data_IF_873322621333
#
_entry.id   IF_873322621333
#
_cell.length_a   1.000
_cell.length_b   1.000
_cell.length_c   1.000
_cell.angle_alpha   90.00
_cell.angle_beta   90.00
_cell.angle_gamma   90.00
#
_symmetry.space_group_name_H-M   'P 1'
#
loop_
_entity.id
_entity.type
_entity.pdbx_description
1 polymer ?
#
# COMPACT_ATOMS: atom_id res chain seq x y z
N UNK A 1 11.32 -0.79 -9.85
CA UNK A 1 10.53 -0.42 -10.79
C UNK A 1 11.12 -1.12 -11.96
N UNK A 2 12.89 -0.83 -12.24
CA UNK A 2 13.50 -1.09 -13.98
C UNK A 2 13.58 -2.49 -14.08
N UNK A 3 13.66 -3.36 -13.02
CA UNK A 3 13.42 -4.93 -13.06
C UNK A 3 12.23 -5.77 -13.65
N UNK A 4 11.06 -4.80 -13.21
CA UNK A 4 10.11 -5.13 -13.67
C UNK A 4 9.76 -5.42 -15.27
N UNK A 5 10.17 -4.17 -15.69
CA UNK A 5 10.20 -3.90 -17.42
C UNK A 5 11.09 -4.68 -17.77
N UNK A 6 12.75 -4.67 -17.51
CA UNK A 6 13.58 -4.98 -18.26
C UNK A 6 13.24 -7.00 -18.10
N UNK A 7 12.48 -7.42 -16.96
CA UNK A 7 12.43 -8.84 -17.30
C UNK A 7 10.71 -8.96 -17.67
N UNK A 8 10.10 -7.70 -18.37
CA UNK A 8 8.95 -8.23 -19.43
C UNK A 8 9.61 -8.33 -21.01
N UNK A 9 10.72 -7.92 -21.12
CA UNK A 9 11.52 -8.15 -22.21
C UNK A 9 11.76 -9.08 -22.61
N UNK A 10 12.21 -10.08 -21.78
CA UNK A 10 12.28 -11.71 -21.36
C UNK A 10 14.37 -11.47 -22.08
N UNK A 11 14.94 -10.87 -21.76
CA UNK A 11 16.11 -11.05 -22.21
C UNK A 11 17.08 -12.10 -22.02
N UNK A 12 17.67 -12.77 -23.11
CA UNK A 12 18.03 -14.37 -23.22
C UNK A 12 18.85 -14.44 -21.42
N UNK A 13 19.54 -14.34 -21.11
CA UNK A 13 20.55 -14.20 -20.43
C UNK A 13 20.21 -13.71 -18.51
N UNK A 14 19.15 -13.12 -18.93
CA UNK A 14 18.74 -12.70 -17.76
C UNK A 14 17.66 -13.72 -16.67
N UNK A 15 18.64 -14.41 -15.81
CA UNK A 15 18.31 -15.60 -14.89
C UNK A 15 17.40 -15.51 -14.03
N UNK A 16 17.62 -14.04 -13.42
CA UNK A 16 16.30 -14.39 -12.52
C UNK A 16 16.29 -12.66 -12.06
N UNK A 17 15.41 -12.35 -11.23
CA UNK A 17 14.95 -11.01 -10.57
C UNK A 17 14.82 -10.76 -9.31
N UNK A 18 15.56 -9.99 -8.72
CA UNK A 18 14.96 -9.44 -6.99
C UNK A 18 14.22 -8.06 -7.17
N UNK A 19 12.94 -7.97 -7.55
CA UNK A 19 12.51 -6.47 -7.66
C UNK A 19 12.60 -6.16 -5.64
N UNK A 20 13.07 -5.54 -5.55
CA UNK A 20 12.91 -5.50 -3.77
C UNK A 20 12.35 -4.05 -3.20
N UNK A 21 11.34 -3.40 -3.39
CA UNK A 21 10.03 -2.92 -3.04
C UNK A 21 10.06 -1.71 -4.47
N UNK A 22 9.68 -2.12 -5.14
CA UNK A 22 9.35 -1.90 -6.91
C UNK A 22 8.23 -1.31 -6.76
N UNK A 23 7.58 -0.25 -7.35
CA UNK A 23 6.69 0.49 -7.65
C UNK A 23 6.59 -0.63 -9.59
N UNK A 24 5.17 -1.32 -9.85
CA UNK A 24 5.27 -1.68 -11.21
C UNK A 24 4.04 -0.46 -11.62
N UNK A 25 2.81 -0.17 -11.41
CA UNK A 25 2.01 1.14 -12.13
C UNK A 25 2.59 2.07 -11.80
N UNK A 26 3.05 3.07 -12.16
CA UNK A 26 4.01 4.50 -11.63
C UNK A 26 2.55 5.28 -11.30
N UNK A 27 1.35 4.73 -12.25
CA UNK A 27 0.35 6.22 -12.45
C UNK A 27 -0.90 6.02 -10.85
N UNK A 28 -1.06 4.45 -10.85
CA UNK A 28 -2.04 3.92 -9.70
C UNK A 28 -1.24 3.91 -8.37
N UNK A 29 0.13 3.96 -8.45
CA UNK A 29 0.92 3.53 -7.33
C UNK A 29 1.58 4.73 -6.57
N UNK A 30 2.08 5.66 -7.24
CA UNK A 30 2.56 6.80 -6.92
C UNK A 30 1.66 8.65 -7.37
N UNK A 31 1.87 8.42 -8.62
CA UNK A 31 1.12 9.71 -9.05
C UNK A 31 -0.32 9.82 -9.06
N UNK A 32 -1.12 8.94 -8.77
CA UNK A 32 -2.63 9.57 -8.88
C UNK A 32 -3.49 7.83 -8.54
N UNK A 33 -3.05 7.70 -7.39
CA UNK A 33 -3.13 7.05 -6.39
C UNK A 33 -5.16 7.00 -6.20
N UNK A 34 -5.89 6.31 -6.41
CA UNK A 34 -7.21 6.09 -6.69
C UNK A 34 -7.71 7.43 -7.65
N UNK A 35 -6.85 7.83 -8.56
CA UNK A 35 -7.28 9.17 -9.50
C UNK A 35 -7.89 10.69 -8.55
N UNK A 36 -6.70 10.53 -7.56
CA UNK A 36 -6.28 11.84 -6.91
C UNK A 36 -4.85 11.97 -7.01
N UNK A 37 -4.32 12.96 -8.07
CA UNK A 37 -3.01 13.32 -8.47
C UNK A 37 -2.46 14.04 -7.03
N UNK A 38 -0.89 13.30 -6.94
CA UNK A 38 0.14 13.39 -5.89
C UNK A 38 0.87 13.87 -6.77
N UNK A 39 1.16 15.73 -6.36
CA UNK A 39 2.40 16.54 -6.69
C UNK A 39 3.47 16.22 -5.75
N UNK A 40 3.14 15.93 -3.75
CA UNK A 40 4.13 16.12 -3.16
C UNK A 40 5.78 15.38 -3.31
N UNK A 41 5.73 14.33 -3.66
CA UNK A 41 6.65 13.83 -3.60
C UNK A 41 7.70 13.58 -4.77
N UNK A 42 7.09 13.77 -5.97
CA UNK A 42 7.56 14.14 -7.15
C UNK A 42 8.10 15.35 -7.15
N UNK A 43 7.24 16.28 -6.88
CA UNK A 43 7.75 17.55 -6.96
C UNK A 43 8.91 17.83 -5.80
N UNK A 44 9.06 17.56 -4.56
CA UNK A 44 10.23 17.04 -3.93
C UNK A 44 11.40 16.31 -4.53
N UNK A 45 11.22 14.80 -5.28
CA UNK A 45 11.99 14.31 -5.55
C UNK A 45 12.82 14.77 -6.73
N UNK A 46 12.15 15.20 -7.96
CA UNK A 46 12.66 15.96 -9.03
C UNK A 46 13.76 16.90 -9.22
N UNK A 47 13.63 17.84 -8.58
CA UNK A 47 15.09 18.50 -8.85
C UNK A 47 16.50 17.77 -8.55
N UNK A 48 16.22 16.60 -8.08
CA UNK A 48 17.32 16.05 -7.57
C UNK A 48 17.53 14.56 -8.41
N UNK A 49 16.96 14.44 -9.62
CA UNK A 49 17.14 13.62 -10.52
C UNK A 49 17.53 14.57 -11.95
N UNK A 50 18.87 14.58 -11.60
CA UNK A 50 19.15 15.19 -13.06
C UNK A 50 19.77 14.30 -13.49
N UNK A 51 20.25 14.83 -15.00
CA UNK A 51 21.01 13.88 -15.96
C UNK A 51 21.87 14.73 -17.42
N UNK A 52 22.08 14.53 -18.45
CA UNK A 52 22.87 15.47 -19.23
C UNK A 52 22.00 15.85 -20.63
N UNK A 53 20.83 15.30 -20.65
CA UNK A 53 19.90 15.64 -21.43
C UNK A 53 18.61 15.64 -20.75
N UNK A 54 17.31 16.04 -21.80
CA UNK A 54 15.95 16.20 -21.18
C UNK A 54 15.88 15.27 -20.34
N UNK A 55 14.42 15.72 -19.63
CA UNK A 55 13.87 14.58 -18.86
C UNK A 55 12.53 15.16 -18.59
N UNK A 56 11.69 13.73 -18.65
CA UNK A 56 10.53 14.28 -18.62
C UNK A 56 9.76 14.22 -17.19
N UNK A 57 8.52 15.65 -17.37
CA UNK A 57 8.32 16.31 -16.32
C UNK A 57 7.01 15.46 -15.94
N UNK A 58 6.86 14.47 -15.28
CA UNK A 58 5.48 13.60 -14.99
C UNK A 58 4.54 14.38 -14.56
N UNK A 59 4.98 15.30 -13.93
CA UNK A 59 4.08 16.35 -13.16
C UNK A 59 3.31 17.28 -13.53
N UNK A 60 4.17 17.74 -14.95
CA UNK A 60 3.21 18.55 -16.11
C UNK A 60 2.41 17.34 -17.19
N UNK A 61 3.03 16.56 -17.09
CA UNK A 61 2.43 14.91 -18.12
C UNK A 61 1.15 14.96 -17.13
N UNK A 62 1.04 15.04 -15.89
CA UNK A 62 -0.51 14.78 -15.36
C UNK A 62 -1.44 16.14 -14.84
N UNK A 63 -0.91 16.85 -15.12
CA UNK A 63 -2.06 18.17 -15.09
C UNK A 63 -2.55 17.96 -17.12
N UNK A 64 -1.41 17.16 -17.98
CA UNK A 64 -1.99 17.62 -19.23
C UNK A 64 -3.16 16.36 -19.23
N UNK A 65 -2.63 15.13 -18.39
CA UNK A 65 -3.17 14.14 -19.16
C UNK A 65 -3.56 13.27 -17.54
N UNK A 66 -4.87 13.66 -16.64
CA UNK A 66 -5.25 13.40 -15.36
C UNK A 66 -5.94 11.92 -15.48
N UNK A 67 -6.42 11.45 -17.01
CA UNK A 67 -7.09 10.26 -16.67
C UNK A 67 -5.86 9.18 -17.26
N UNK A 68 -5.85 7.38 -16.88
CA UNK A 68 -5.64 6.66 -17.34
C UNK A 68 -5.74 6.74 -18.88
N UNK A 69 -4.43 6.99 -19.82
CA UNK A 69 -4.84 6.58 -21.19
C UNK A 69 -3.42 5.94 -21.78
N UNK A 70 -2.55 5.85 -22.72
CA UNK A 70 -1.49 4.72 -23.61
C UNK A 70 -0.39 5.24 -22.83
N UNK A 71 -0.38 6.78 -22.68
CA UNK A 71 0.71 7.50 -21.86
C UNK A 71 0.83 6.78 -20.34
N UNK A 72 0.23 6.62 -19.86
CA UNK A 72 0.05 6.09 -18.58
C UNK A 72 0.50 4.51 -18.25
N UNK A 73 -0.51 4.03 -19.55
CA UNK A 73 -0.08 2.20 -19.62
C UNK A 73 1.15 1.88 -19.98
N UNK A 74 2.21 2.99 -20.77
CA UNK A 74 3.39 2.65 -20.89
C UNK A 74 4.47 3.22 -19.67
N UNK A 75 3.66 3.27 -18.77
CA UNK A 75 4.68 3.04 -17.53
C UNK A 75 4.05 2.41 -16.41
N UNK A 76 3.45 0.84 -16.89
CA UNK A 76 3.44 -0.13 -16.33
C UNK A 76 4.26 -1.08 -17.41
N UNK A 77 4.72 -2.19 -16.63
CA UNK A 77 5.45 -3.09 -17.04
C UNK A 77 4.42 -4.32 -17.09
N UNK A 78 4.63 -4.79 -18.43
CA UNK A 78 3.86 -5.97 -19.04
C UNK A 78 4.24 -7.45 -17.51
N UNK A 79 4.02 -7.50 -16.67
CA UNK A 79 4.14 -8.22 -15.65
C UNK A 79 3.83 -9.40 -16.07
N UNK A 80 2.67 -9.80 -16.22
CA UNK A 80 2.13 -11.09 -17.50
C UNK A 80 3.35 -11.84 -18.01
N UNK A 81 3.94 -10.98 -18.64
CA UNK A 81 4.98 -11.70 -19.60
C UNK A 81 6.24 -12.30 -18.98
N UNK A 82 6.79 -12.08 -17.62
CA UNK A 82 7.72 -12.47 -16.70
C UNK A 82 8.18 -13.51 -16.70
N UNK A 83 9.52 -14.33 -16.88
CA UNK A 83 8.97 -15.82 -16.91
C UNK A 83 10.55 -16.41 -15.93
N UNK A 84 11.27 -15.85 -15.83
CA UNK A 84 12.51 -15.93 -14.92
C UNK A 84 12.37 -15.83 -13.51
N UNK A 85 12.14 -16.50 -12.14
CA UNK A 85 12.78 -16.35 -11.22
C UNK A 85 12.60 -14.77 -10.69
N UNK A 86 11.49 -14.61 -9.53
CA UNK A 86 11.69 -13.54 -8.85
C UNK A 86 11.81 -13.52 -7.80
N UNK A 87 12.26 -12.71 -6.85
CA UNK A 87 12.44 -12.54 -5.40
C UNK A 87 11.91 -10.92 -5.20
N UNK A 88 10.69 -11.20 -4.84
CA UNK A 88 9.84 -9.96 -4.30
C UNK A 88 10.21 -9.53 -3.08
N UNK A 89 10.23 -8.15 -3.11
CA UNK A 89 10.60 -7.63 -1.49
C UNK A 89 9.06 -6.85 -1.34
N UNK A 90 8.55 -6.54 0.38
CA UNK A 90 7.79 -5.39 0.04
C UNK A 90 7.47 -5.01 1.40
N UNK A 91 8.15 -3.50 1.73
CA UNK A 91 7.38 -2.92 3.25
C UNK A 91 5.82 -3.19 3.83
N UNK A 92 5.66 -3.33 5.15
CA UNK A 92 3.97 -3.03 4.92
C UNK A 92 3.67 -1.42 5.38
N UNK A 93 5.29 -1.11 5.86
CA UNK A 93 5.56 0.36 6.81
C UNK A 93 5.91 1.44 5.91
N UNK A 94 6.34 1.20 4.52
CA UNK A 94 6.65 2.47 4.25
C UNK A 94 5.71 2.72 2.84
N UNK A 95 5.19 4.10 2.86
CA UNK A 95 3.88 4.54 1.75
C UNK A 95 4.28 4.46 0.25
N UNK A 96 5.58 3.71 -0.09
CA UNK A 96 5.67 4.23 -1.22
C UNK A 96 5.57 2.84 -2.36
N UNK A 97 6.38 1.70 -2.02
CA UNK A 97 6.51 0.87 -3.02
C UNK A 97 5.71 -0.60 -2.11
N UNK A 98 4.74 -0.55 -1.36
CA UNK A 98 3.79 -2.05 -1.21
C UNK A 98 3.06 -2.25 -2.20
N UNK A 99 1.89 -1.70 -2.42
CA UNK A 99 1.41 -1.93 -3.78
C UNK A 99 1.60 -2.24 -4.91
N UNK A 100 3.17 -2.01 -5.37
CA UNK A 100 3.57 -2.15 -6.60
C UNK A 100 4.01 -3.27 -6.06
N UNK A 101 4.69 -3.73 -5.25
CA UNK A 101 5.79 -5.22 -4.94
C UNK A 101 4.55 -6.34 -4.81
N UNK A 102 3.71 -6.00 -4.10
CA UNK A 102 2.19 -6.81 -3.95
C UNK A 102 1.76 -7.33 -5.41
N UNK A 103 1.39 -6.08 -6.16
CA UNK A 103 0.72 -6.38 -7.72
C UNK A 103 1.71 -6.96 -8.31
N UNK A 104 3.22 -6.91 -8.11
CA UNK A 104 4.30 -6.90 -9.20
C UNK A 104 4.22 -8.52 -8.67
N UNK A 105 4.08 -8.92 -7.70
CA UNK A 105 3.90 -10.85 -7.18
C UNK A 105 3.06 -11.44 -7.82
N UNK A 106 1.33 -10.21 -7.30
CA UNK A 106 0.45 -11.28 -7.69
C UNK A 106 0.18 -11.39 -9.39
N UNK A 107 0.58 -10.14 -10.16
CA UNK A 107 0.81 -10.25 -11.46
C UNK A 107 1.67 -11.28 -12.43
N UNK A 108 2.64 -11.99 -11.64
CA UNK A 108 3.45 -12.69 -12.24
C UNK A 108 2.37 -14.22 -12.10
N UNK A 109 2.24 -15.08 -13.46
CA UNK A 109 1.88 -16.01 -13.54
C UNK A 109 2.40 -17.00 -12.78
N UNK A 110 1.56 -17.45 -11.83
CA UNK A 110 1.75 -18.27 -10.33
C UNK A 110 2.20 -19.90 -10.70
N UNK A 111 1.71 -20.16 -11.79
CA UNK A 111 2.36 -21.90 -11.89
C UNK A 111 3.58 -22.24 -11.68
N UNK A 112 4.95 -21.77 -11.64
CA UNK A 112 5.97 -21.76 -11.22
C UNK A 112 6.47 -21.78 -9.99
N UNK A 113 7.10 -22.77 -9.29
CA UNK A 113 7.97 -22.93 -8.00
C UNK A 113 8.88 -22.05 -7.80
N UNK A 114 9.11 -21.07 -8.42
CA UNK A 114 10.91 -20.51 -8.44
C UNK A 114 10.15 -18.81 -7.79
N UNK A 115 9.10 -18.16 -7.88
CA UNK A 115 8.57 -17.68 -6.92
C UNK A 115 8.68 -17.07 -5.72
N UNK A 116 9.30 -15.62 -5.22
CA UNK A 116 9.12 -15.72 -3.11
C UNK A 116 8.76 -14.66 -3.36
N UNK A 117 8.05 -14.21 -1.85
CA UNK A 117 7.66 -12.80 -1.18
C UNK A 117 7.75 -12.83 -0.17
N UNK A 118 8.88 -11.37 0.24
CA UNK A 118 8.95 -11.39 1.66
C UNK A 118 7.95 -9.92 1.96
N UNK A 119 7.75 -10.03 3.04
CA UNK A 119 7.06 -8.76 3.42
C UNK A 119 7.75 -8.52 4.91
N UNK A 120 7.93 -7.08 5.19
CA UNK A 120 8.93 -7.20 6.30
C UNK A 120 8.24 -5.69 6.84
N UNK A 121 8.19 -5.57 8.30
CA UNK A 121 7.54 -4.15 8.96
C UNK A 121 8.79 -2.84 9.18
N UNK A 122 10.01 -2.97 8.68
CA UNK A 122 10.97 -1.96 8.74
C UNK A 122 10.82 -0.82 7.67
N UNK A 123 11.78 -0.04 7.69
CA UNK A 123 12.04 0.58 6.60
C UNK A 123 12.78 -0.25 5.44
N UNK A 124 12.73 0.65 4.05
CA UNK A 124 13.22 -0.24 2.72
C UNK A 124 14.72 -0.04 3.00
N UNK A 125 15.46 0.76 3.32
CA UNK A 125 16.95 0.80 3.17
C UNK A 125 17.50 0.33 4.57
N UNK A 126 16.63 0.45 5.90
CA UNK A 126 16.99 -0.54 7.26
C UNK A 126 17.18 -1.67 6.89
N UNK A 127 15.99 -2.54 6.00
CA UNK A 127 15.85 -4.03 6.08
C UNK A 127 16.72 -4.54 5.09
N UNK A 128 16.77 -3.67 3.67
CA UNK A 128 17.96 -3.90 2.58
C UNK A 128 19.45 -4.60 3.28
N UNK A 129 19.87 -3.48 4.08
CA UNK A 129 21.04 -3.40 4.60
C UNK A 129 21.36 -4.58 5.94
N UNK A 130 20.10 -5.29 6.38
CA UNK A 130 20.57 -6.09 7.59
C UNK A 130 21.30 -7.37 6.98
N UNK A 131 22.06 -7.93 7.90
CA UNK A 131 22.96 -9.37 7.54
C UNK A 131 22.07 -10.27 7.09
N UNK A 132 20.89 -10.38 7.58
CA UNK A 132 19.86 -11.34 7.43
C UNK A 132 18.81 -11.00 6.12
N UNK A 133 18.97 -10.13 5.69
CA UNK A 133 18.19 -9.98 4.53
C UNK A 133 19.30 -10.22 3.20
N UNK A 134 20.91 -9.29 3.32
CA UNK A 134 21.57 -9.78 2.56
C UNK A 134 22.02 -10.93 2.46
N UNK A 135 22.30 -11.83 3.42
CA UNK A 135 22.27 -13.17 3.45
C UNK A 135 20.86 -13.88 2.71
N UNK A 136 20.00 -13.39 2.72
CA UNK A 136 18.80 -14.29 2.19
C UNK A 136 18.56 -14.04 0.85
N UNK A 137 19.32 -13.01 0.43
CA UNK A 137 19.12 -12.20 -1.08
C UNK A 137 20.80 -12.99 -2.08
N UNK A 138 21.50 -13.27 -0.82
CA UNK A 138 22.03 -14.24 -1.51
C UNK A 138 22.24 -15.53 -1.59
N UNK A 139 21.40 -15.87 -0.65
CA UNK A 139 20.79 -17.13 -0.98
C UNK A 139 20.29 -17.34 -2.49
N UNK A 140 19.30 -15.92 -2.47
CA UNK A 140 18.19 -16.73 -4.00
C UNK A 140 19.24 -16.43 -5.33
N UNK A 141 20.21 -15.33 -5.40
CA UNK A 141 21.39 -15.32 -5.78
C UNK A 141 22.31 -16.42 -6.23
N UNK A 142 22.82 -17.03 -5.31
CA UNK A 142 23.52 -18.36 -5.57
C UNK A 142 23.37 -19.39 -5.73
N UNK A 143 21.87 -19.75 -5.82
CA UNK A 143 20.96 -20.50 -6.28
C UNK A 143 20.77 -20.58 -7.53
N UNK A 144 20.50 -19.48 -8.36
CA UNK A 144 19.86 -18.82 -9.55
C UNK A 144 20.78 -18.81 -10.33
N UNK A 145 22.18 -17.78 -9.88
CA UNK A 145 22.95 -17.36 -10.88
C UNK A 145 24.43 -18.62 -11.33
N UNK A 146 24.54 -19.15 -9.75
CA UNK A 146 25.49 -20.13 -9.90
C UNK A 146 25.40 -21.59 -9.81
N UNK A 147 24.29 -22.03 -9.53
CA UNK A 147 23.35 -23.59 -9.55
C UNK A 147 24.05 -23.85 -8.08
N UNK A 148 23.88 -23.67 -6.85
CA UNK A 148 24.33 -24.18 -5.65
C UNK A 148 23.12 -24.44 -5.14
N UNK A 149 23.48 -25.48 -4.46
CA UNK A 149 21.98 -26.41 -4.00
C UNK A 149 21.88 -26.00 -2.70
N UNK A 150 21.66 -24.79 -2.31
CA UNK A 150 21.67 -24.15 -0.64
C UNK A 150 20.34 -24.18 -0.31
N UNK A 151 19.72 -25.05 -0.72
CA UNK A 151 18.27 -25.04 -0.65
C UNK A 151 17.20 -24.07 -0.40
N UNK A 152 16.92 -23.45 -1.57
CA UNK A 152 16.40 -22.24 -1.40
C UNK A 152 14.82 -22.60 -2.19
N UNK A 153 15.26 -23.68 -2.89
CA UNK A 153 13.03 -24.05 -3.53
C UNK A 153 12.53 -24.52 -2.04
N UNK A 154 13.08 -24.37 -0.99
CA UNK A 154 12.41 -25.26 0.12
C UNK A 154 11.97 -24.12 0.88
N UNK A 155 12.43 -22.86 0.68
CA UNK A 155 12.02 -21.22 1.30
C UNK A 155 10.20 -21.32 1.06
N UNK A 156 9.51 -20.91 1.96
CA UNK A 156 8.34 -20.65 1.91
C UNK A 156 8.15 -19.74 1.03
N UNK A 157 6.62 -20.09 -0.02
CA UNK A 157 6.36 -18.94 -1.01
C UNK A 157 6.14 -17.41 -1.04
N UNK A 158 5.49 -17.21 0.58
CA UNK A 158 4.93 -16.15 1.16
C UNK A 158 5.70 -15.99 2.40
N UNK A 159 6.47 -14.83 3.02
CA UNK A 159 7.06 -14.68 4.38
C UNK A 159 7.11 -13.68 4.40
N UNK A 160 6.32 -13.24 6.37
CA UNK A 160 6.23 -12.10 6.79
C UNK A 160 6.93 -12.05 7.99
N UNK A 161 8.27 -11.21 7.99
CA UNK A 161 8.79 -10.66 8.81
C UNK A 161 7.96 -9.58 9.28
N UNK A 162 7.35 -9.66 10.58
CA UNK A 162 6.90 -8.50 11.35
C UNK A 162 6.99 -8.27 12.93
N UNK A 163 7.36 -8.20 13.43
CA UNK A 163 7.05 -7.40 14.72
C UNK A 163 7.43 -8.69 15.13
N UNK A 164 8.75 -9.54 15.46
CA UNK A 164 9.12 -10.74 16.33
C UNK A 164 9.10 -12.57 15.15
N UNK A 165 7.78 -12.22 14.55
CA UNK A 165 7.72 -13.63 14.14
C UNK A 165 8.03 -13.51 12.41
N UNK A 166 8.17 -14.58 12.28
CA UNK A 166 9.08 -15.25 10.73
C UNK A 166 7.57 -15.62 10.33
N UNK A 167 6.58 -15.38 9.96
CA UNK A 167 5.44 -16.16 9.50
C UNK A 167 5.30 -17.05 8.19
N UNK A 168 5.26 -18.28 8.13
CA UNK A 168 5.50 -18.85 6.81
C UNK A 168 4.60 -19.25 6.11
N UNK A 169 4.37 -18.66 5.08
CA UNK A 169 2.85 -19.29 4.02
C UNK A 169 2.80 -20.06 2.63
N UNK A 170 2.53 -20.77 2.34
CA UNK A 170 2.54 -21.29 1.01
C UNK A 170 1.93 -21.21 0.10
N UNK A 171 1.29 -19.67 0.11
CA UNK A 171 1.05 -18.79 -0.97
C UNK A 171 0.63 -17.76 -0.32
N UNK A 172 0.43 -16.24 -1.47
CA UNK A 172 0.01 -15.02 -1.43
C UNK A 172 -1.24 -14.94 -2.27
N UNK A 173 -2.39 -14.45 -2.15
CA UNK A 173 -2.54 -13.95 -0.66
C UNK A 173 -2.83 -15.40 -0.35
N UNK A 174 -2.79 -15.20 1.69
CA UNK A 174 -2.55 -16.37 2.32
C UNK A 174 -4.19 -17.34 2.38
N UNK A 175 -3.89 -18.50 2.06
CA UNK A 175 -5.45 -19.24 1.56
C UNK A 175 -6.31 -19.30 3.12
N UNK A 176 -5.49 -19.36 4.52
CA UNK A 176 -6.14 -19.73 5.74
C UNK A 176 -6.64 -18.39 6.63
N UNK A 177 -6.60 -17.31 5.42
CA UNK A 177 -7.37 -15.82 6.17
C UNK A 177 -9.06 -16.15 6.05
N UNK A 178 -9.37 -15.69 7.30
CA UNK A 178 -10.66 -15.50 7.22
C UNK A 178 -11.33 -14.09 7.12
N UNK A 179 -12.12 -13.63 6.24
CA UNK A 179 -12.39 -12.47 6.04
C UNK A 179 -13.45 -11.77 7.12
N UNK A 180 -13.34 -11.03 8.06
CA UNK A 180 -14.02 -10.02 8.68
C UNK A 180 -14.53 -9.08 8.35
N UNK A 181 -16.26 -9.19 8.30
CA UNK A 181 -16.62 -8.01 7.55
C UNK A 181 -17.84 -7.24 8.88
N UNK A 182 -16.55 -6.13 8.72
CA UNK A 182 -17.15 -4.66 9.89
C UNK A 182 -18.18 -3.77 8.80
N UNK A 183 -19.29 -3.39 10.05
CA UNK A 183 -20.23 -2.29 9.06
C UNK A 183 -20.35 -0.79 9.75
N UNK A 184 -20.42 0.09 9.13
CA UNK A 184 -20.29 1.11 9.91
C UNK A 184 -22.19 1.17 11.03
N UNK A 185 -21.79 1.89 11.86
CA UNK A 185 -22.79 2.32 12.89
C UNK A 185 -23.16 3.63 13.19
N UNK A 186 -23.93 4.44 12.86
CA UNK A 186 -23.87 6.00 13.04
C UNK A 186 -23.52 6.70 14.05
N UNK A 187 -23.24 5.63 15.42
CA UNK A 187 -22.89 5.81 16.65
C UNK A 187 -21.52 5.99 16.96
N UNK A 188 -20.64 5.97 15.74
CA UNK A 188 -18.92 5.88 15.38
C UNK A 188 -18.48 4.32 15.93
N UNK A 189 -19.46 3.68 15.71
CA UNK A 189 -19.27 1.87 15.76
C UNK A 189 -18.59 1.41 14.89
N UNK A 190 -17.85 0.39 14.55
CA UNK A 190 -18.07 -0.77 14.23
C UNK A 190 -18.95 -1.87 14.73
N UNK A 191 -19.62 -2.63 13.80
CA UNK A 191 -20.44 -3.93 14.01
C UNK A 191 -20.17 -4.75 13.29
N UNK A 192 -19.98 -6.40 14.04
CA UNK A 192 -19.63 -7.33 13.09
C UNK A 192 -21.05 -7.99 12.76
N UNK A 193 -22.07 -7.65 13.67
CA UNK A 193 -23.69 -8.08 13.54
C UNK A 193 -24.01 -7.28 12.87
N UNK A 194 -25.23 -7.67 12.03
CA UNK A 194 -25.90 -6.65 11.14
C UNK A 194 -27.31 -6.51 12.29
N UNK A 195 -27.45 -7.16 13.19
CA UNK A 195 -28.80 -6.22 14.28
C UNK A 195 -28.37 -5.57 15.18
N UNK A 196 -27.14 -5.49 15.43
CA UNK A 196 -26.27 -4.48 16.10
C UNK A 196 -25.68 -3.17 15.74
N UNK A 197 -26.13 -2.98 14.14
CA UNK A 197 -26.13 -1.73 13.24
C UNK A 197 -26.64 -0.92 13.86
N UNK A 198 -26.60 0.52 14.14
CA UNK A 198 -27.72 1.28 14.16
C UNK A 198 -27.74 2.28 12.76
N UNK A 199 -28.77 2.25 12.14
CA UNK A 199 -28.54 3.03 10.95
C UNK A 199 -28.98 4.61 11.32
N UNK A 200 -28.29 5.24 10.59
CA UNK A 200 -28.04 6.72 10.65
C UNK A 200 -27.16 7.03 9.05
N UNK A 201 -27.19 8.73 9.26
CA UNK A 201 -26.14 9.20 8.65
C UNK A 201 -25.20 10.21 9.23
N UNK A 202 -23.77 10.56 9.03
CA UNK A 202 -22.96 10.99 9.79
C UNK A 202 -22.51 11.98 8.85
N UNK A 203 -22.05 13.06 9.08
CA UNK A 203 -21.70 14.38 8.48
C UNK A 203 -20.26 15.34 9.03
N UNK A 204 -19.26 15.52 8.37
CA UNK A 204 -18.61 16.53 8.16
C UNK A 204 -18.24 17.97 7.12
N UNK A 205 -17.51 18.83 7.69
CA UNK A 205 -17.29 19.44 6.74
C UNK A 205 -15.94 19.25 6.04
N UNK A 206 -15.98 19.16 4.18
CA UNK A 206 -14.88 18.65 3.83
C UNK A 206 -13.78 19.42 3.10
N UNK A 207 -14.04 20.87 3.51
CA UNK A 207 -12.93 22.03 3.11
C UNK A 207 -12.25 22.37 4.25
N UNK A 208 -12.88 21.83 5.37
CA UNK A 208 -11.62 22.11 6.58
C UNK A 208 -10.53 21.46 6.03
N UNK A 209 -9.73 22.64 7.06
CA UNK A 209 -8.26 22.03 7.12
C UNK A 209 -7.58 20.71 7.90
N UNK A 210 -7.25 19.72 7.12
CA UNK A 210 -6.35 18.71 7.61
C UNK A 210 -5.25 19.23 8.28
N UNK A 211 -5.45 19.01 10.26
CA UNK A 211 -4.46 19.22 10.64
C UNK A 211 -3.26 18.41 10.77
N UNK A 212 -3.67 17.28 10.56
CA UNK A 212 -3.18 15.78 10.66
C UNK A 212 -2.28 15.30 11.65
N UNK A 213 -3.44 15.76 12.54
CA UNK A 213 -2.43 15.77 14.32
C UNK A 213 -3.69 14.04 15.59
N UNK A 214 -4.06 13.22 14.58
CA UNK A 214 -4.88 12.12 15.02
C UNK A 214 -6.35 12.71 15.65
N UNK A 215 -6.74 13.60 15.36
CA UNK A 215 -8.24 13.82 16.38
C UNK A 215 -8.77 15.54 15.52
N UNK A 216 -8.29 15.48 14.11
CA UNK A 216 -8.72 16.23 13.47
C UNK A 216 -10.48 16.07 14.12
N UNK A 217 -10.98 17.82 13.70
CA UNK A 217 -12.08 18.35 14.10
C UNK A 217 -13.26 17.53 13.44
N UNK A 218 -13.01 17.68 12.09
CA UNK A 218 -13.48 17.28 10.84
C UNK A 218 -13.61 15.83 9.99
N UNK A 219 -13.56 14.93 10.67
CA UNK A 219 -13.19 13.42 10.35
C UNK A 219 -14.26 12.61 11.30
N UNK A 220 -14.51 11.63 10.13
CA UNK A 220 -15.51 10.43 10.52
C UNK A 220 -14.50 9.91 11.54
N UNK A 221 -15.13 9.01 12.69
CA UNK A 221 -14.02 8.00 13.03
C UNK A 221 -14.89 7.04 13.74
N UNK A 222 -14.33 5.73 13.48
CA UNK A 222 -15.63 4.27 13.48
C UNK A 222 -14.48 3.45 14.49
N UNK A 223 -14.87 2.75 15.54
CA UNK A 223 -14.14 2.09 16.30
C UNK A 223 -14.09 0.79 16.25
N UNK A 224 -14.08 -0.71 16.33
CA UNK A 224 -13.70 -1.93 16.64
C UNK A 224 -13.24 -2.00 17.79
N UNK A 225 -13.60 -2.58 18.76
CA UNK A 225 -13.21 -3.79 20.00
C UNK A 225 -12.77 -5.29 19.69
N UNK A 226 -11.54 -5.37 19.62
CA UNK A 226 -11.41 -6.97 19.32
C UNK A 226 -11.28 -7.34 21.02
N UNK A 227 -12.02 -9.06 20.91
CA UNK A 227 -12.13 -9.21 22.04
C UNK A 227 -11.16 -10.26 22.54
N UNK A 228 -10.06 -10.89 21.45
CA UNK A 228 -9.09 -11.77 21.41
C UNK A 228 -8.02 -11.38 20.69
N UNK A 229 -7.17 -11.62 20.78
CA UNK A 229 -5.49 -11.28 19.95
C UNK A 229 -6.35 -11.46 18.62
N UNK A 230 -6.16 -10.58 17.55
CA UNK A 230 -6.05 -11.03 15.95
C UNK A 230 -5.23 -10.37 15.21
N UNK A 231 -4.64 -11.22 14.15
CA UNK A 231 -3.60 -11.17 13.55
C UNK A 231 -4.58 -10.81 12.18
N UNK A 232 -4.59 -9.49 11.37
CA UNK A 232 -4.96 -8.85 10.22
C UNK A 232 -3.74 -9.18 9.09
N UNK A 233 -4.25 -9.78 7.96
CA UNK A 233 -3.15 -10.01 6.89
C UNK A 233 -3.48 -9.47 5.53
N UNK A 234 -2.92 -8.78 4.69
CA UNK A 234 -3.77 -9.18 3.34
C UNK A 234 -4.14 -7.42 3.66
N UNK A 235 -5.24 -7.34 2.36
CA UNK A 235 -5.96 -6.13 2.04
C UNK A 235 -7.57 -6.18 2.56
N UNK A 236 -7.72 -4.49 3.13
CA UNK A 236 -9.05 -4.05 3.90
C UNK A 236 -9.68 -3.31 2.81
N UNK A 237 -10.88 -3.92 2.74
CA UNK A 237 -11.75 -3.12 1.44
C UNK A 237 -13.22 -2.22 2.37
N UNK A 238 -13.49 -1.32 2.17
CA UNK A 238 -13.96 -0.42 2.61
C UNK A 238 -15.02 -0.13 1.45
N UNK A 239 -16.98 -0.15 1.69
CA UNK A 239 -17.71 0.30 1.22
C UNK A 239 -18.63 1.49 1.46
N UNK A 240 -18.07 2.56 0.74
CA UNK A 240 -18.91 3.74 1.91
C UNK A 240 -20.14 4.51 0.49
N UNK A 241 -21.34 4.48 1.29
CA UNK A 241 -22.53 5.33 0.65
C UNK A 241 -22.43 6.69 1.16
N UNK A 242 -21.73 7.71 0.05
CA UNK A 242 -21.86 9.10 0.08
C UNK A 242 -21.87 10.05 -0.49
N UNK A 243 -22.31 11.10 -0.04
CA UNK A 243 -23.06 12.18 -0.98
C UNK A 243 -22.36 13.49 -0.89
N UNK A 244 -21.98 14.54 -1.29
CA UNK A 244 -21.89 15.83 -1.12
C UNK A 244 -23.33 17.21 -1.74
N UNK A 245 -23.41 17.85 -0.79
CA UNK A 245 -24.79 18.75 -1.58
C UNK A 245 -23.91 19.75 -2.31
N UNK A 246 -22.72 20.23 -2.14
CA UNK A 246 -22.18 21.30 -2.77
C UNK A 246 -21.40 21.04 -4.00
N UNK A 247 -20.93 19.75 -4.26
CA UNK A 247 -19.98 19.40 -5.26
C UNK A 247 -20.23 17.86 -5.68
N UNK A 248 -19.77 17.64 -6.72
CA UNK A 248 -20.22 16.76 -7.68
C UNK A 248 -18.96 15.82 -8.21
N UNK A 249 -17.79 15.88 -7.11
CA UNK A 249 -16.70 15.01 -6.97
C UNK A 249 -16.01 15.12 -5.69
N UNK A 250 -15.43 14.07 -5.13
CA UNK A 250 -15.31 13.68 -4.02
C UNK A 250 -14.08 12.97 -3.70
N UNK A 251 -12.87 13.47 -3.34
CA UNK A 251 -11.46 13.11 -2.79
C UNK A 251 -11.91 12.34 -1.38
N UNK A 252 -11.74 11.60 -1.27
CA UNK A 252 -12.05 10.37 -0.42
C UNK A 252 -10.89 9.57 0.70
N UNK A 253 -10.55 10.13 1.74
CA UNK A 253 -9.49 9.47 2.33
C UNK A 253 -10.23 8.85 3.51
N UNK A 254 -9.22 7.20 3.74
CA UNK A 254 -9.63 6.47 4.90
C UNK A 254 -8.08 5.88 5.30
N UNK A 255 -7.75 5.91 6.23
CA UNK A 255 -6.93 5.40 7.38
C UNK A 255 -7.33 4.45 8.44
N UNK A 256 -6.90 3.26 8.59
CA UNK A 256 -7.14 1.84 9.77
C UNK A 256 -6.03 2.37 10.89
N UNK A 257 -6.79 2.67 11.91
CA UNK A 257 -5.73 2.97 13.01
C UNK A 257 -5.79 2.00 13.92
N UNK A 258 -4.64 1.81 14.40
CA UNK A 258 -4.64 0.98 16.18
C UNK A 258 -4.93 1.98 17.17
N UNK A 259 -5.37 1.12 18.12
CA UNK A 259 -5.80 2.41 19.29
C UNK A 259 -5.74 1.22 20.36
N UNK A 260 -4.96 2.10 21.19
CA UNK A 260 -4.66 0.90 22.48
C UNK A 260 -5.86 1.31 23.63
N UNK A 261 -5.69 0.15 24.65
CA UNK A 261 -6.46 0.12 25.57
C UNK A 261 -7.29 1.26 26.49
N UNK A 262 -6.12 2.59 26.15
CA UNK A 262 -6.44 3.71 26.70
C UNK A 262 -6.83 4.82 26.13
N UNK A 263 -7.14 4.54 24.87
CA UNK A 263 -7.74 5.07 23.51
C UNK A 263 -6.59 5.90 23.02
N UNK A 264 -5.40 5.67 23.03
CA UNK A 264 -4.05 6.38 22.79
C UNK A 264 -3.59 5.37 21.12
N UNK A 265 -3.84 6.61 20.25
CA UNK A 265 -3.39 6.05 19.16
C UNK A 265 -2.30 5.22 18.93
N UNK A 266 -2.17 4.00 17.95
CA UNK A 266 -0.68 3.62 18.12
C UNK A 266 -0.07 3.96 16.83
N UNK A 267 1.28 4.06 16.16
CA UNK A 267 1.98 4.41 15.15
C UNK A 267 3.08 3.01 15.43
N UNK A 268 3.50 2.62 13.82
CA UNK A 268 4.79 2.11 14.18
C UNK A 268 5.88 2.99 13.95
N UNK A 269 7.27 2.26 14.29
CA UNK A 269 8.36 3.07 14.40
C UNK A 269 9.08 1.83 12.95
N UNK A 270 9.70 2.56 12.00
CA UNK A 270 10.12 1.55 11.00
C UNK A 270 11.57 1.44 10.81
N UNK A 271 12.06 1.67 11.99
CA UNK A 271 13.61 2.05 12.27
C UNK A 271 13.38 1.57 13.80
N UNK A 272 13.59 0.49 14.22
CA UNK A 272 14.49 0.57 16.05
C UNK A 272 14.71 1.25 16.61
N UNK A 273 13.88 2.10 17.38
CA UNK A 273 14.12 3.08 18.37
C UNK A 273 15.27 3.16 18.87
N UNK A 274 16.02 1.44 19.51
CA UNK A 274 17.43 1.84 20.31
C UNK A 274 18.36 1.78 18.86
N UNK A 275 18.08 1.38 17.90
CA UNK A 275 19.19 1.74 16.60
C UNK A 275 19.23 3.24 16.46
N UNK A 276 17.77 3.72 15.95
CA UNK A 276 17.88 5.13 15.98
C UNK A 276 18.69 6.28 16.78
N UNK A 277 18.65 6.25 18.36
CA UNK A 277 19.39 6.68 19.13
C UNK A 277 20.85 6.15 19.09
N UNK A 278 21.22 4.75 18.57
CA UNK A 278 22.75 5.04 18.39
C UNK A 278 23.61 5.26 17.17
N UNK A 279 22.35 5.87 15.97
CA UNK A 279 22.97 6.24 15.29
C UNK A 279 23.04 7.73 15.26
N UNK A 280 22.30 8.34 16.02
CA UNK A 280 22.48 9.85 16.37
C UNK A 280 21.60 10.97 14.87
N UNK A 281 21.83 12.20 15.17
CA UNK A 281 21.23 13.06 13.55
C UNK A 281 20.12 14.07 14.12
N UNK A 282 20.47 14.96 13.22
CA UNK A 282 19.58 16.24 12.79
C UNK A 282 17.95 15.79 13.05
N UNK A 283 17.70 16.24 14.32
CA UNK A 283 16.06 15.99 14.71
C UNK A 283 15.44 14.63 15.80
N UNK A 284 16.20 14.18 16.20
CA UNK A 284 16.40 12.97 17.32
C UNK A 284 16.65 12.85 18.73
N UNK A 285 17.57 14.06 18.78
CA UNK A 285 18.16 14.01 20.53
C UNK A 285 17.52 14.19 21.40
N UNK A 286 17.51 14.38 22.34
CA UNK A 286 16.10 14.32 23.18
C UNK A 286 15.06 14.06 23.28
N UNK A 287 14.58 12.43 22.39
CA UNK A 287 13.59 12.22 22.47
C UNK A 287 13.58 10.84 23.20
N UNK A 288 12.62 11.00 24.32
CA UNK A 288 12.18 9.86 25.16
C UNK A 288 11.45 8.90 24.20
N UNK A 289 10.46 9.57 23.87
CA UNK A 289 9.11 8.46 23.78
C UNK A 289 9.21 8.67 21.88
N UNK A 290 9.44 7.26 21.43
CA UNK A 290 9.26 7.12 20.01
C UNK A 290 7.95 7.60 19.63
N UNK A 291 7.14 8.00 19.92
CA UNK A 291 5.97 8.70 19.59
C UNK A 291 6.28 10.23 18.93
N UNK A 292 7.07 10.79 19.75
CA UNK A 292 7.33 12.11 19.43
C UNK A 292 8.55 12.13 18.16
N UNK A 293 9.05 10.92 17.58
CA UNK A 293 9.56 11.17 16.60
C UNK A 293 9.00 12.33 15.58
N UNK A 294 9.79 12.50 14.60
CA UNK A 294 8.89 13.34 13.33
C UNK A 294 8.25 12.35 12.42
N UNK A 295 6.91 13.12 12.08
CA UNK A 295 5.81 12.74 11.36
C UNK A 295 6.56 12.17 9.76
N UNK A 296 7.39 11.63 9.51
CA UNK A 296 7.94 10.98 8.66
C UNK A 296 7.43 9.98 8.28
N UNK A 297 6.64 9.31 6.61
CA UNK A 297 6.44 8.07 6.45
C UNK A 297 8.25 7.08 6.41
N UNK A 298 9.06 7.54 6.34
CA UNK A 298 10.61 6.65 6.23
C UNK A 298 10.21 6.66 8.06
N UNK A 299 10.16 7.00 9.20
CA UNK A 299 10.37 7.04 10.37
C UNK A 299 8.75 6.39 11.22
N UNK A 300 7.92 7.12 10.71
CA UNK A 300 6.93 6.39 11.33
C UNK A 300 5.36 6.04 10.28
N UNK A 301 4.63 5.15 10.39
CA UNK A 301 3.63 4.70 10.13
C UNK A 301 2.63 4.62 10.69
N UNK A 302 1.77 4.56 9.80
CA UNK A 302 0.40 5.54 10.34
C UNK A 302 -1.14 4.71 10.90
N UNK A 303 -0.38 3.60 10.05
CA UNK A 303 -1.48 2.71 9.42
C UNK A 303 -2.00 2.54 7.80
N UNK A 304 -2.35 1.48 7.45
CA UNK A 304 -2.88 1.45 5.83
C UNK A 304 -4.07 1.87 5.83
N UNK A 305 -3.79 2.99 4.46
CA UNK A 305 -4.99 4.05 3.86
C UNK A 305 -4.96 3.80 2.88
N UNK A 306 -5.72 5.17 1.89
CA UNK A 306 -5.55 5.28 1.18
C UNK A 306 -6.79 6.45 0.99
N UNK A 307 -6.98 6.24 -0.86
CA UNK A 307 -7.59 7.06 -1.44
C UNK A 307 -8.86 6.86 -3.02
N UNK A 308 -9.69 7.48 -2.73
CA UNK A 308 -10.30 7.34 -4.22
C UNK A 308 -11.05 8.68 -4.56
N UNK A 309 -10.56 9.37 -6.14
CA UNK A 309 -11.80 10.09 -5.89
C UNK A 309 -12.66 9.64 -6.48
N UNK A 310 -14.11 10.34 -6.23
CA UNK A 310 -15.49 9.36 -6.49
C UNK A 310 -16.20 9.21 -7.92
N UNK A 311 -15.34 9.68 -9.03
CA UNK A 311 -15.71 10.56 -10.19
C UNK A 311 -14.85 8.50 -10.86
N UNK A 312 -13.79 8.24 -10.16
CA UNK A 312 -12.84 7.26 -10.82
C UNK A 312 -13.52 6.22 -9.94
N UNK A 313 -14.31 6.06 -9.45
CA UNK A 313 -14.81 4.83 -9.02
C UNK A 313 -15.07 3.58 -9.77
N UNK A 314 -15.41 3.85 -11.37
CA UNK A 314 -15.53 2.61 -12.23
C UNK A 314 -14.44 1.56 -11.96
N UNK A 315 -15.07 0.10 -11.82
CA UNK A 315 -14.25 -1.04 -11.52
C UNK A 315 -14.03 -2.14 -12.88
N UNK A 316 -12.37 -1.96 -13.00
CA UNK A 316 -12.08 -3.12 -14.00
C UNK A 316 -12.28 -4.41 -13.38
N UNK A 317 -13.78 -5.07 -13.76
CA UNK A 317 -13.93 -6.83 -13.55
C UNK A 317 -13.00 -7.41 -13.74
N UNK A 318 -11.89 -7.36 -15.10
CA UNK A 318 -11.83 -7.74 -15.72
C UNK A 318 -10.03 -8.50 -14.80
N UNK A 319 -9.95 -7.54 -14.76
CA UNK A 319 -8.42 -7.65 -13.54
C UNK A 319 -8.58 -7.31 -12.15
N UNK A 320 -9.47 -7.33 -11.75
CA UNK A 320 -9.59 -6.85 -10.27
C UNK A 320 -9.79 -8.63 -9.19
N UNK A 321 -9.22 -8.54 -8.32
CA UNK A 321 -8.80 -9.48 -7.39
C UNK A 321 -10.23 -9.23 -6.39
N UNK A 322 -10.14 -10.37 -5.37
CA UNK A 322 -11.49 -10.59 -4.68
C UNK A 322 -11.34 -9.62 -3.42
N UNK A 323 -10.51 -9.11 -2.86
CA UNK A 323 -10.35 -7.54 -2.25
C UNK A 323 -9.17 -6.98 -2.49
N UNK A 324 -9.26 -6.69 -3.85
CA UNK A 324 -8.42 -5.71 -4.33
C UNK A 324 -9.37 -4.98 -5.70
N UNK A 325 -10.21 -4.33 -5.93
CA UNK A 325 -10.96 -3.97 -7.03
C UNK A 325 -9.84 -2.66 -7.84
N UNK A 326 -9.74 -2.92 -9.09
CA UNK A 326 -8.99 -2.38 -9.62
C UNK A 326 -9.75 -1.20 -10.37
N UNK A 327 -9.54 0.52 -10.18
CA UNK A 327 -10.19 1.01 -10.54
C UNK A 327 -9.35 1.34 -12.34
N UNK A 328 -10.26 1.40 -13.61
CA UNK A 328 -9.92 2.04 -14.67
C UNK A 328 -9.29 3.35 -14.77
N UNK A 329 -9.92 4.13 -14.19
CA UNK A 329 -9.32 5.69 -14.04
C UNK A 329 -8.90 6.19 -15.47
N UNK A 330 -10.10 5.20 -16.97
CA UNK A 330 -9.97 6.01 -17.78
C UNK A 330 -10.71 7.61 -18.22
N UNK A 331 -11.57 7.49 -17.62
CA UNK A 331 -12.95 8.32 -17.40
C UNK A 331 -12.93 8.70 -16.22
N UNK A 332 -14.04 10.06 -15.92
CA UNK A 332 -14.68 10.81 -14.75
C UNK A 332 -16.17 10.63 -14.76
N UNK A 333 -16.88 9.71 -13.82
CA UNK A 333 -18.06 9.69 -13.94
C UNK A 333 -18.63 11.02 -12.63
N UNK A 334 -19.28 12.18 -12.73
CA UNK A 334 -19.30 12.69 -11.88
C UNK A 334 -20.49 12.29 -11.21
N UNK A 335 -20.55 12.59 -9.67
CA UNK A 335 -21.73 12.37 -8.84
C UNK A 335 -22.53 13.00 -8.86
N UNK A 336 -24.14 13.23 -8.89
CA UNK A 336 -25.42 13.96 -8.63
C UNK A 336 -25.20 14.54 -7.54
N UNK A 337 -25.10 16.07 -6.84
CA UNK A 337 -25.39 16.91 -5.70
C UNK A 337 -26.22 16.62 -5.01
N UNK A 338 -26.45 16.43 -3.29
CA UNK A 338 -26.88 15.63 -2.46
C UNK A 338 -27.74 14.19 -2.73
N UNK A 339 -27.41 13.53 -3.70
CA UNK A 339 -27.85 11.95 -3.55
C UNK A 339 -27.64 11.06 -2.89
N UNK A 340 -28.22 10.52 -2.34
CA UNK A 340 -27.71 9.54 -1.54
C UNK A 340 -28.38 8.05 -1.86
N UNK A 341 -28.16 7.40 -3.14
CA UNK A 341 -27.87 6.55 -3.85
C UNK A 341 -27.08 5.37 -4.07
N UNK A 342 -27.39 3.89 -3.55
CA UNK A 342 -26.90 2.73 -3.79
C UNK A 342 -25.92 2.59 -5.19
N UNK A 343 -26.59 3.13 -6.33
CA UNK A 343 -26.37 3.54 -7.75
C UNK A 343 -25.04 4.32 -7.40
N UNK A 344 -24.45 5.03 -6.90
CA UNK A 344 -23.58 5.98 -6.23
C UNK A 344 -22.70 5.50 -4.94
N UNK A 345 -22.78 4.15 -4.87
CA UNK A 345 -21.82 3.31 -3.87
C UNK A 345 -20.57 3.50 -4.50
N UNK A 346 -19.27 3.85 -3.61
CA UNK A 346 -18.01 4.18 -3.64
C UNK A 346 -17.51 3.00 -3.13
N UNK A 347 -17.11 1.91 -3.69
CA UNK A 347 -16.52 0.61 -3.31
C UNK A 347 -14.81 1.26 -3.87
N UNK A 348 -13.89 0.95 -2.33
CA UNK A 348 -12.39 1.23 -2.36
C UNK A 348 -11.96 0.20 -1.84
N UNK A 349 -10.53 0.13 -1.31
CA UNK A 349 -9.66 -0.83 -0.60
C UNK A 349 -8.69 -0.05 -0.47
N UNK A 350 -8.77 -0.33 1.11
CA UNK A 350 -7.26 0.06 1.49
C UNK A 350 -5.86 -0.17 0.88
N UNK A 351 -4.81 0.53 1.17
CA UNK A 351 -3.76 0.41 0.17
C UNK A 351 -2.88 -0.16 1.90
N UNK A 352 -2.38 -1.56 2.01
CA UNK A 352 -1.42 -1.63 2.68
C UNK A 352 -1.66 -3.41 3.03
N UNK A 353 -0.78 -4.03 3.96
CA UNK A 353 -0.93 -5.04 4.43
C UNK A 353 -1.58 -4.95 5.41
N UNK A 354 -2.34 -5.70 6.24
CA UNK A 354 -3.06 -5.27 7.34
C UNK A 354 -2.04 -5.23 8.95
N UNK A 355 -1.86 -4.89 9.29
CA UNK A 355 -0.76 -5.26 10.37
C UNK A 355 -1.03 -6.43 11.45
N UNK A 356 0.35 -7.12 11.26
CA UNK A 356 0.05 -8.23 12.52
C UNK A 356 0.79 -8.19 13.73
N UNK A 357 -0.17 -8.18 14.45
CA UNK A 357 0.31 -8.24 15.73
C UNK A 357 -0.20 -9.42 16.99
#
# INVERSE_FOLDING_TARGET
>A
MTQWFIAAERPAHLTCIMPLEGCSDAYRETLCRGGVPSHGFFGFISPFLYGSQQREDVIAMLQKYPVMNEYWQDKRADISSIRCPAYVLASISTGLHTVGSLRGFEDIPHDKKCFRLRLHSTQEWHDLYQKHSVADFKKFLDFYLKGENNGWEQTARARISANIDNLLFAAWPVPEINNITLRLSVDGTLQSSFDLVKSGQSSYISDAKAENDDADPEELSFTYTFTQRTRLIGNSKAVLYMSCPDHSDLDVFLILRKVDKDGRVLRHINIPFAELKAVGGDGIEGVEDPLNLPRLNAVQYVGPSGILRASHREIDASISKHNFPHHKHTNEEKIQPGQHSPQQSIKWVLEGSDWID
#
